data_IF_476476160022
#
_entry.id   IF_476476160022
#
_cell.length_a   1.000
_cell.length_b   1.000
_cell.length_c   1.000
_cell.angle_alpha   90.00
_cell.angle_beta   90.00
_cell.angle_gamma   90.00
#
_symmetry.space_group_name_H-M   'P 1'
#
loop_
_entity.id
_entity.type
_entity.pdbx_description
1 polymer ?
#
# COMPACT_ATOMS: atom_id res chain seq x y z
N UNK A 1 40.42 -15.61 -7.34
CA UNK A 1 39.45 -15.46 -8.22
C UNK A 1 38.20 -15.58 -6.93
N UNK A 2 37.48 -14.75 -7.02
CA UNK A 2 36.99 -13.59 -7.38
C UNK A 2 35.71 -13.09 -5.92
N UNK A 3 36.41 -11.85 -5.10
CA UNK A 3 35.51 -11.74 -3.99
C UNK A 3 34.00 -11.20 -4.94
N UNK A 4 32.76 -11.56 -3.82
CA UNK A 4 31.62 -11.99 -3.90
C UNK A 4 31.26 -10.57 -3.17
N UNK A 5 30.72 -9.11 -3.73
CA UNK A 5 30.66 -8.11 -2.80
C UNK A 5 29.07 -8.30 -2.21
N UNK A 6 29.13 -8.21 -0.86
CA UNK A 6 28.46 -8.95 0.48
C UNK A 6 26.73 -8.68 -0.26
N UNK A 7 25.84 -9.24 -0.73
CA UNK A 7 24.75 -8.59 -0.58
C UNK A 7 24.02 -8.82 0.94
N UNK A 8 23.88 -7.13 1.48
CA UNK A 8 23.76 -7.46 3.05
C UNK A 8 22.11 -7.94 2.99
N UNK A 9 21.71 -8.42 4.33
CA UNK A 9 21.05 -9.50 4.54
C UNK A 9 19.68 -9.34 4.82
N UNK A 10 18.75 -9.94 5.19
CA UNK A 10 17.51 -9.66 5.49
C UNK A 10 17.56 -10.12 6.81
N UNK A 11 17.36 -9.38 8.18
CA UNK A 11 17.17 -9.44 9.30
C UNK A 11 16.37 -10.67 10.16
N UNK A 12 17.29 -11.73 10.68
CA UNK A 12 16.91 -13.26 11.12
C UNK A 12 15.65 -13.14 11.51
N UNK A 13 15.01 -12.18 12.15
CA UNK A 13 14.09 -12.27 13.35
C UNK A 13 13.25 -11.13 13.01
N UNK A 14 11.78 -11.14 11.86
CA UNK A 14 10.93 -10.61 11.68
C UNK A 14 9.74 -10.98 12.08
N UNK A 15 8.84 -10.18 12.73
CA UNK A 15 7.27 -10.88 13.34
C UNK A 15 6.84 -11.85 12.39
N UNK A 16 5.92 -12.79 12.63
CA UNK A 16 5.14 -13.48 11.77
C UNK A 16 4.36 -12.64 10.61
N UNK A 17 4.57 -13.20 9.24
CA UNK A 17 4.00 -12.50 8.08
C UNK A 17 4.81 -11.84 7.08
N UNK A 18 6.07 -10.76 8.37
CA UNK A 18 6.53 -10.24 7.70
C UNK A 18 7.57 -11.10 7.10
N UNK A 19 8.15 -10.27 6.12
CA UNK A 19 8.62 -10.68 5.28
C UNK A 19 9.87 -10.00 4.26
N UNK A 20 10.97 -9.66 3.53
CA UNK A 20 11.23 -8.29 2.94
C UNK A 20 10.61 -8.92 1.41
N UNK A 21 10.48 -7.36 0.77
CA UNK A 21 9.57 -7.43 -0.35
C UNK A 21 11.10 -7.08 -1.44
N UNK A 22 11.61 -6.20 -0.98
CA UNK A 22 12.73 -6.13 -2.16
C UNK A 22 13.10 -4.54 -1.53
N UNK A 23 14.59 -3.91 -2.59
CA UNK A 23 14.57 -2.47 -3.02
C UNK A 23 13.73 -1.93 -4.18
N UNK A 24 12.78 -1.04 -3.48
CA UNK A 24 12.10 -0.11 -4.40
C UNK A 24 12.84 1.73 -4.35
N UNK A 25 12.35 2.09 -5.60
CA UNK A 25 12.95 3.67 -5.30
C UNK A 25 11.38 4.49 -4.71
N UNK A 26 12.56 5.63 -4.45
CA UNK A 26 11.54 6.60 -3.40
C UNK A 26 11.74 8.09 -3.61
N UNK A 27 11.83 8.45 -4.86
CA UNK A 27 11.75 9.65 -5.27
C UNK A 27 10.21 10.16 -5.13
N UNK A 28 10.68 11.73 -4.86
CA UNK A 28 9.63 12.96 -5.08
C UNK A 28 8.90 12.95 -3.57
N UNK A 29 7.28 11.92 -3.58
CA UNK A 29 7.01 12.25 -2.61
C UNK A 29 6.86 10.72 -2.38
N UNK A 30 7.17 10.38 -0.62
CA UNK A 30 7.14 9.66 0.06
C UNK A 30 6.45 8.33 -0.54
N UNK A 31 6.90 7.09 -0.73
CA UNK A 31 5.89 5.63 -1.21
C UNK A 31 5.86 5.23 -0.05
N UNK A 32 5.77 5.70 1.00
CA UNK A 32 5.37 4.87 2.67
C UNK A 32 5.43 5.84 3.11
N UNK A 33 3.64 6.70 2.98
CA UNK A 33 3.40 7.53 3.73
C UNK A 33 2.79 7.74 5.09
N UNK A 34 2.73 6.45 6.10
CA UNK A 34 2.32 6.24 6.80
C UNK A 34 3.17 6.83 8.12
N UNK A 35 2.80 6.14 9.01
CA UNK A 35 3.90 6.06 10.17
C UNK A 35 4.93 6.45 10.10
N UNK A 36 6.23 6.92 10.78
CA UNK A 36 7.50 6.74 10.40
C UNK A 36 7.89 7.38 11.56
N UNK A 37 9.15 6.79 11.88
CA UNK A 37 10.45 7.29 13.18
C UNK A 37 12.17 7.18 12.47
N UNK A 38 12.52 7.88 13.07
CA UNK A 38 14.28 8.22 12.88
C UNK A 38 14.73 7.43 13.68
N UNK A 39 15.95 6.35 13.48
CA UNK A 39 16.91 6.13 15.14
C UNK A 39 18.53 6.25 13.92
N UNK A 40 19.01 7.19 14.44
CA UNK A 40 20.23 7.23 13.88
C UNK A 40 21.63 6.48 14.42
N UNK A 41 21.30 5.86 15.70
CA UNK A 41 22.53 4.80 16.23
C UNK A 41 21.73 3.63 16.71
N UNK A 42 20.56 3.09 16.26
CA UNK A 42 20.04 1.91 16.66
C UNK A 42 19.13 1.08 16.12
N UNK A 43 18.79 2.01 14.55
CA UNK A 43 18.21 1.47 13.66
C UNK A 43 18.30 0.22 12.98
N UNK A 44 17.45 -0.86 13.14
CA UNK A 44 17.35 -2.39 12.83
C UNK A 44 15.91 -2.51 11.45
N UNK A 45 16.33 -3.45 10.73
CA UNK A 45 15.31 -4.30 9.89
C UNK A 45 14.07 -4.45 10.75
N UNK A 46 14.28 -5.54 11.99
CA UNK A 46 13.15 -5.73 12.35
C UNK A 46 12.11 -4.77 13.90
N UNK A 47 13.57 -3.52 14.06
CA UNK A 47 13.05 -2.58 14.52
C UNK A 47 11.89 -1.94 14.16
N UNK A 48 12.19 -1.55 12.56
CA UNK A 48 11.28 -0.44 11.61
C UNK A 48 10.06 -1.45 11.50
N UNK A 49 10.17 -2.91 11.10
CA UNK A 49 9.01 -4.06 11.13
C UNK A 49 7.79 -3.93 12.11
N UNK A 50 8.33 -3.69 13.38
CA UNK A 50 8.03 -4.08 14.60
C UNK A 50 7.07 -2.81 14.63
N UNK A 51 7.76 -1.99 14.58
CA UNK A 51 6.80 0.02 14.65
C UNK A 51 5.82 0.00 13.64
N UNK A 52 6.07 -0.23 12.36
CA UNK A 52 4.66 -0.40 11.58
C UNK A 52 3.73 -1.64 11.63
N UNK A 53 4.25 -2.83 12.17
CA UNK A 53 2.92 -4.00 12.71
C UNK A 53 2.46 -3.08 14.02
N UNK A 54 2.94 -2.68 14.79
CA UNK A 54 2.15 -1.73 16.28
C UNK A 54 1.30 -0.86 15.34
N UNK A 55 1.19 -0.58 14.53
CA UNK A 55 0.58 0.36 13.49
C UNK A 55 -0.39 0.35 13.04
N UNK A 56 -0.23 -0.76 12.85
CA UNK A 56 -1.33 -1.41 11.75
C UNK A 56 -1.09 -1.22 10.28
N UNK A 57 0.44 -1.21 9.97
CA UNK A 57 0.97 -1.07 7.96
C UNK A 57 1.71 -2.54 8.13
N UNK A 58 0.49 -3.02 6.89
CA UNK A 58 1.40 -4.18 6.31
C UNK A 58 2.77 -4.10 5.66
N UNK A 59 3.13 -3.01 5.24
CA UNK A 59 4.31 -2.13 4.99
C UNK A 59 4.93 -1.61 5.23
N UNK A 60 6.94 -1.91 5.72
CA UNK A 60 7.54 -0.74 6.52
C UNK A 60 8.62 -0.89 5.42
N UNK A 61 9.43 0.16 5.38
CA UNK A 61 10.18 0.13 4.60
C UNK A 61 11.45 1.61 4.63
N UNK A 62 12.80 1.00 4.77
CA UNK A 62 13.93 1.87 5.44
C UNK A 62 14.80 2.09 4.27
N UNK A 63 14.51 3.83 4.74
CA UNK A 63 15.16 4.59 3.70
C UNK A 63 16.75 5.66 4.55
N UNK A 64 18.07 5.73 3.99
CA UNK A 64 18.97 6.53 4.15
C UNK A 64 19.80 6.07 5.67
N UNK A 65 19.43 4.27 5.84
CA UNK A 65 20.30 3.79 6.72
C UNK A 65 19.38 4.04 8.59
N UNK A 66 18.36 4.66 8.40
CA UNK A 66 18.15 4.67 9.78
C UNK A 66 16.47 5.62 9.69
N UNK A 67 15.71 5.86 8.95
CA UNK A 67 14.74 6.36 8.69
C UNK A 67 13.59 5.19 8.37
N UNK A 68 12.63 4.95 9.07
CA UNK A 68 11.45 3.80 8.84
C UNK A 68 10.25 4.52 8.44
N UNK A 69 9.73 3.95 7.51
CA UNK A 69 8.58 3.92 7.00
C UNK A 69 7.56 3.38 6.82
N UNK A 70 6.44 3.86 7.33
CA UNK A 70 5.11 3.03 6.85
C UNK A 70 4.36 2.95 5.99
N UNK A 71 3.58 1.96 5.37
CA UNK A 71 2.77 2.19 4.39
C UNK A 71 1.65 1.03 4.08
N UNK A 72 0.55 1.03 3.78
CA UNK A 72 -0.82 0.73 3.36
C UNK A 72 -0.41 -0.10 2.48
N UNK A 73 0.26 0.64 1.45
CA UNK A 73 0.55 -0.06 0.06
C UNK A 73 2.00 0.66 -0.42
N UNK A 74 2.54 0.67 -1.26
CA UNK A 74 3.50 1.52 -2.05
C UNK A 74 3.14 1.89 -3.12
N UNK A 75 3.58 3.60 -2.62
CA UNK A 75 2.62 4.13 -3.18
C UNK A 75 3.36 4.54 -5.02
N UNK A 76 2.47 5.07 -5.75
CA UNK A 76 2.74 5.08 -6.98
C UNK A 76 3.76 5.96 -7.29
N UNK A 77 4.49 5.00 -8.85
CA UNK A 77 5.50 5.71 -9.45
C UNK A 77 6.56 4.89 -8.50
N UNK A 78 6.75 4.25 -7.67
CA UNK A 78 7.92 3.17 -6.86
C UNK A 78 7.89 2.29 -7.90
N UNK A 79 9.27 2.33 -7.98
CA UNK A 79 9.48 0.66 -9.06
C UNK A 79 10.51 -0.26 -8.13
N UNK A 80 10.72 -1.74 -8.35
CA UNK A 80 11.53 -2.78 -7.75
C UNK A 80 12.87 -1.72 -8.54
N UNK A 81 13.82 -2.08 -7.92
CA UNK A 81 15.19 -1.86 -7.73
C UNK A 81 16.46 -2.86 -7.66
N UNK A 82 17.38 -2.56 -8.39
CA UNK A 82 18.40 -3.12 -8.22
C UNK A 82 18.72 -3.81 -6.17
N UNK A 83 18.81 -5.66 -6.02
CA UNK A 83 19.22 -4.62 -4.88
C UNK A 83 19.97 -4.50 -4.15
N UNK A 84 21.19 -4.38 -4.74
CA UNK A 84 22.95 -3.74 -4.59
C UNK A 84 22.88 -1.87 -4.52
N UNK A 85 21.58 -1.36 -4.73
CA UNK A 85 21.45 -0.18 -4.34
C UNK A 85 21.02 0.05 -3.21
N UNK A 86 20.28 -0.81 -2.59
CA UNK A 86 19.38 -0.89 -0.96
C UNK A 86 21.06 -1.32 -0.31
N UNK A 87 21.98 -0.12 -0.73
CA UNK A 87 23.45 -0.67 0.39
C UNK A 87 24.01 -0.46 1.62
N UNK A 88 22.71 0.91 2.11
CA UNK A 88 23.39 1.48 3.51
C UNK A 88 23.44 0.61 4.39
N UNK A 89 24.33 0.06 5.44
CA UNK A 89 24.23 -0.99 6.84
C UNK A 89 23.28 0.41 7.10
N UNK A 90 22.37 -0.79 8.19
CA UNK A 90 21.86 -0.09 9.60
C UNK A 90 22.51 0.24 10.57
N UNK A 91 22.45 1.18 10.76
CA UNK A 91 23.10 1.94 12.45
C UNK A 91 23.15 0.71 14.15
N UNK A 92 21.85 -0.17 14.01
CA UNK A 92 21.57 -1.06 14.85
C UNK A 92 22.41 -2.35 14.77
N UNK A 93 23.04 -2.58 13.03
CA UNK A 93 22.89 -4.40 13.01
C UNK A 93 23.60 -3.61 11.17
N UNK A 94 25.12 -3.36 10.95
CA UNK A 94 25.48 -3.02 9.86
C UNK A 94 25.48 -4.56 8.83
N UNK A 95 25.13 -5.26 9.21
CA UNK A 95 24.68 -6.58 8.16
C UNK A 95 23.57 -6.50 7.33
N UNK A 96 22.68 -5.82 7.97
CA UNK A 96 21.53 -5.25 7.39
C UNK A 96 21.32 -4.46 6.62
N UNK A 97 20.54 -4.60 5.66
CA UNK A 97 20.22 -3.58 4.25
C UNK A 97 19.20 -2.51 4.72
N UNK A 98 19.71 -1.45 4.80
CA UNK A 98 18.49 -0.40 5.55
C UNK A 98 18.13 0.97 4.11
N UNK A 99 18.23 0.58 3.34
CA UNK A 99 17.76 1.42 2.25
C UNK A 99 19.09 1.81 1.70
N UNK A 100 19.27 3.10 0.54
CA UNK A 100 20.12 4.02 0.10
C UNK A 100 19.34 5.69 -0.09
N UNK A 101 20.43 6.09 -0.46
CA UNK A 101 19.53 7.27 -0.99
C UNK A 101 18.07 7.71 -2.03
N UNK A 102 16.86 7.64 -1.96
CA UNK A 102 15.56 7.59 -2.54
C UNK A 102 15.43 6.07 -2.74
N UNK A 103 15.68 5.02 -1.95
CA UNK A 103 15.99 3.63 -2.02
C UNK A 103 15.76 3.12 -0.45
N UNK A 104 14.43 2.09 -0.85
CA UNK A 104 13.63 2.06 0.87
C UNK A 104 13.81 0.25 0.21
N UNK A 105 14.50 -0.05 1.17
CA UNK A 105 14.73 -1.72 1.61
C UNK A 105 13.03 -1.78 2.39
N UNK A 106 12.13 -2.59 1.41
CA UNK A 106 10.67 -2.75 1.85
C UNK A 106 10.67 -3.87 2.37
N UNK A 107 9.80 -3.88 3.39
CA UNK A 107 8.88 -5.41 4.04
C UNK A 107 7.91 -5.42 4.05
N UNK A 108 6.98 -6.67 3.82
CA UNK A 108 5.28 -6.32 3.48
C UNK A 108 5.17 -7.74 4.31
N UNK A 109 4.00 -7.58 5.03
CA UNK A 109 3.32 -8.75 5.86
C UNK A 109 2.07 -8.95 5.34
N UNK A 110 2.36 -10.14 4.60
CA UNK A 110 0.84 -10.88 3.81
C UNK A 110 -0.04 -11.03 4.43
N UNK A 111 -0.02 -11.62 6.26
CA UNK A 111 -1.05 -11.55 6.97
C UNK A 111 -1.93 -10.44 7.53
N UNK A 112 -0.91 -9.85 7.19
CA UNK A 112 -1.63 -8.04 7.70
C UNK A 112 -2.59 -7.58 6.28
N UNK A 113 -1.86 -7.79 5.57
CA UNK A 113 -2.59 -7.35 4.40
C UNK A 113 -3.99 -8.04 3.94
N UNK A 114 -3.79 -9.12 4.15
CA UNK A 114 -4.74 -10.17 4.22
C UNK A 114 -6.14 -9.64 4.98
N UNK A 115 -5.55 -9.32 6.22
CA UNK A 115 -6.54 -8.44 7.24
C UNK A 115 -7.29 -7.09 6.97
N UNK A 116 -6.38 -6.25 6.27
CA UNK A 116 -6.64 -4.86 5.42
C UNK A 116 -7.63 -4.86 4.47
N UNK A 117 -8.75 -6.21 4.08
CA UNK A 117 -9.74 -6.14 3.33
C UNK A 117 -10.67 -5.46 3.25
N UNK A 118 -10.84 -4.45 2.37
CA UNK A 118 -11.97 -4.06 2.05
C UNK A 118 -12.92 -5.30 2.01
N UNK A 119 -13.11 -5.82 2.56
CA UNK A 119 -14.55 -6.92 2.50
C UNK A 119 -16.03 -6.24 2.41
N UNK A 120 -15.71 -4.34 3.08
CA UNK A 120 -17.37 -3.90 2.84
C UNK A 120 -17.58 -4.39 4.28
N UNK A 121 -19.34 -3.94 4.02
CA UNK A 121 -19.87 -4.22 5.53
C UNK A 121 -20.75 -6.10 5.00
N UNK A 122 -21.11 -6.76 6.06
CA UNK A 122 -21.63 -7.97 5.80
C UNK A 122 -21.98 -8.16 4.75
N UNK A 123 -21.73 -9.04 3.93
CA UNK A 123 -22.59 -9.16 2.33
C UNK A 123 -22.00 -8.53 1.13
N UNK A 124 -21.48 -7.97 1.10
CA UNK A 124 -20.24 -7.17 0.06
C UNK A 124 -18.92 -8.44 0.54
N UNK A 125 -18.39 -8.63 -1.12
CA UNK A 125 -17.00 -8.71 -1.35
C UNK A 125 -16.23 -8.08 -2.07
N UNK A 126 -15.21 -7.97 -2.14
CA UNK A 126 -14.08 -6.88 -2.64
C UNK A 126 -14.03 -7.86 -3.89
N UNK A 127 -13.98 -7.18 -4.81
CA UNK A 127 -13.70 -7.86 -6.35
C UNK A 127 -12.38 -7.44 -6.54
N UNK A 128 -11.90 -6.53 -6.79
CA UNK A 128 -10.60 -6.34 -6.83
C UNK A 128 -9.96 -4.78 -6.83
N UNK A 129 -8.83 -4.15 -7.60
CA UNK A 129 -8.69 -3.24 -7.76
C UNK A 129 -8.84 -2.50 -9.70
N UNK A 130 -9.06 -1.42 -10.07
CA UNK A 130 -9.78 -1.63 -11.44
C UNK A 130 -8.97 -0.22 -12.03
N UNK A 131 -8.35 -0.59 -13.17
CA UNK A 131 -7.81 0.82 -13.97
C UNK A 131 -9.17 1.65 -14.37
N UNK A 132 -9.39 3.37 -14.31
CA UNK A 132 -10.26 4.13 -14.88
C UNK A 132 -10.04 4.74 -15.25
N UNK A 133 -10.64 5.11 -16.42
CA UNK A 133 -10.94 6.28 -17.10
C UNK A 133 -11.62 7.45 -16.83
N UNK A 134 -11.53 9.05 -16.84
CA UNK A 134 -12.27 9.74 -16.35
C UNK A 134 -13.42 10.19 -18.01
N UNK A 135 -12.50 9.81 -19.35
CA UNK A 135 -13.59 10.02 -20.63
C UNK A 135 -13.93 8.44 -20.94
N UNK A 136 -13.69 7.37 -20.45
CA UNK A 136 -14.35 5.97 -20.55
C UNK A 136 -14.04 5.19 -19.04
N UNK A 137 -15.89 5.63 -17.93
CA UNK A 137 -15.72 5.04 -16.73
C UNK A 137 -15.84 3.83 -17.06
N UNK A 138 -15.43 3.16 -15.85
CA UNK A 138 -15.80 1.65 -15.61
C UNK A 138 -17.29 1.62 -14.87
N UNK A 139 -17.38 2.56 -14.16
CA UNK A 139 -18.76 2.58 -13.60
C UNK A 139 -18.90 3.79 -13.83
N UNK A 140 -20.60 4.43 -14.50
CA UNK A 140 -21.38 5.23 -15.33
C UNK A 140 -21.81 5.84 -13.99
N UNK A 141 -22.57 5.59 -13.16
CA UNK A 141 -23.18 6.12 -12.22
C UNK A 141 -22.46 6.71 -10.69
N UNK A 142 -22.61 8.30 -10.89
CA UNK A 142 -22.17 9.08 -9.96
C UNK A 142 -23.23 8.75 -8.95
N UNK A 143 -22.88 8.28 -7.60
CA UNK A 143 -23.51 8.11 -6.29
C UNK A 143 -23.50 9.54 -5.62
N UNK A 144 -22.22 9.21 -5.44
CA UNK A 144 -21.84 10.16 -4.13
C UNK A 144 -20.54 10.84 -3.89
N UNK A 145 -20.07 12.23 -3.22
CA UNK A 145 -18.73 12.33 -2.98
C UNK A 145 -18.42 13.07 -1.31
N UNK A 146 -17.40 12.82 -0.24
CA UNK A 146 -17.94 13.42 0.30
C UNK A 146 -16.75 13.05 1.38
N UNK A 147 -16.53 13.85 2.42
CA UNK A 147 -15.46 13.35 3.88
C UNK A 147 -15.78 12.70 4.71
N UNK A 148 -16.81 11.83 4.68
CA UNK A 148 -17.36 11.11 5.51
C UNK A 148 -17.51 9.53 4.52
N UNK A 149 -16.59 9.53 3.54
CA UNK A 149 -16.70 8.39 2.54
C UNK A 149 -15.94 7.25 3.22
N UNK A 150 -17.03 5.94 3.60
CA UNK A 150 -16.32 4.81 3.71
C UNK A 150 -16.73 3.72 2.74
N UNK A 151 -15.92 2.45 2.68
CA UNK A 151 -16.48 1.49 1.79
C UNK A 151 -17.91 1.38 1.87
N UNK A 152 -18.46 0.89 3.92
CA UNK A 152 -19.77 0.90 4.09
C UNK A 152 -20.81 2.02 3.67
N UNK A 153 -20.29 2.98 3.71
CA UNK A 153 -21.11 4.15 3.11
C UNK A 153 -21.24 4.52 1.30
N UNK A 154 -20.38 3.69 0.76
CA UNK A 154 -20.57 3.39 -0.94
C UNK A 154 -21.65 2.37 -1.32
N UNK A 155 -21.05 1.33 -0.62
CA UNK A 155 -22.10 -0.15 -0.84
C UNK A 155 -22.85 0.12 -0.53
N UNK A 156 -23.43 0.49 0.49
CA UNK A 156 -24.84 0.88 1.31
C UNK A 156 -25.91 1.59 0.17
N UNK A 157 -24.92 2.63 -0.22
CA UNK A 157 -25.94 3.66 -0.98
C UNK A 157 -26.14 2.79 -2.20
N UNK A 158 -24.94 2.51 -3.26
CA UNK A 158 -25.26 1.81 -4.19
C UNK A 158 -26.52 0.79 -4.45
N UNK A 159 -26.10 -0.26 -3.43
CA UNK A 159 -27.42 -1.05 -2.77
C UNK A 159 -28.80 -0.69 -2.58
N UNK A 160 -28.88 0.12 -1.71
CA UNK A 160 -30.45 1.06 -1.78
C UNK A 160 -30.39 1.85 -3.06
N UNK A 161 -29.85 2.37 -4.26
CA UNK A 161 -29.82 2.55 -5.37
C UNK A 161 -30.30 1.45 -6.41
N UNK A 162 -30.62 0.37 -5.90
CA UNK A 162 -30.44 -1.05 -6.42
C UNK A 162 -29.45 -1.28 -7.64
N UNK A 163 -27.87 -1.44 -7.55
CA UNK A 163 -27.18 -1.22 -8.10
C UNK A 163 -26.21 -2.51 -6.83
N UNK A 164 -25.56 -3.18 -7.98
CA UNK A 164 -25.05 -4.45 -7.40
C UNK A 164 -23.27 -4.48 -7.27
N UNK A 165 -23.02 -3.77 -8.00
CA UNK A 165 -21.52 -2.95 -7.99
C UNK A 165 -21.50 -1.78 -7.61
N UNK A 166 -20.41 -1.34 -6.27
CA UNK A 166 -19.88 -0.55 -5.91
C UNK A 166 -18.40 -0.12 -6.48
N UNK A 167 -17.97 1.14 -6.75
CA UNK A 167 -16.63 1.41 -6.95
C UNK A 167 -16.41 2.70 -6.00
N UNK A 168 -15.47 2.31 -5.61
CA UNK A 168 -14.46 3.59 -4.83
C UNK A 168 -13.25 4.43 -5.43
N UNK A 169 -13.28 5.49 -5.40
CA UNK A 169 -12.34 6.30 -6.69
C UNK A 169 -11.54 8.02 -5.35
N UNK A 170 -10.51 8.03 -5.60
CA UNK A 170 -10.06 8.84 -4.75
C UNK A 170 -10.30 9.37 -3.33
N UNK A 171 -10.49 8.25 -2.91
CA UNK A 171 -10.57 8.35 -1.13
C UNK A 171 -11.96 8.69 -0.92
N UNK A 172 -13.07 9.36 -2.00
CA UNK A 172 -14.34 10.08 -1.63
C UNK A 172 -14.86 9.85 -2.77
N UNK A 173 -14.90 9.46 -3.85
CA UNK A 173 -16.01 9.38 -4.44
C UNK A 173 -16.58 7.36 -4.82
N UNK A 174 -17.75 7.69 -4.76
CA UNK A 174 -18.30 6.60 -4.41
C UNK A 174 -18.80 6.72 -5.87
N UNK A 175 -18.87 5.20 -7.28
CA UNK A 175 -19.42 5.20 -8.47
C UNK A 175 -20.44 3.96 -7.85
N UNK A 176 -21.40 3.78 -8.54
CA UNK A 176 -22.26 2.67 -9.11
C UNK A 176 -22.75 1.88 -10.72
N UNK A 177 -22.69 1.25 -10.11
CA UNK A 177 -23.49 0.25 -11.88
C UNK A 177 -23.83 -1.76 -11.26
N UNK A 178 -24.44 -2.05 -12.59
CA UNK A 178 -24.07 -3.74 -12.46
C UNK A 178 -23.30 -4.32 -13.31
N UNK A 179 -22.70 -3.62 -14.24
CA UNK A 179 -21.85 -3.98 -15.45
C UNK A 179 -20.07 -2.95 -15.31
N UNK A 180 -19.36 -3.71 -15.35
CA UNK A 180 -18.31 -3.06 -16.20
C UNK A 180 -18.14 -3.00 -16.99
N UNK A 181 -17.90 -1.62 -17.55
CA UNK A 181 -18.09 -1.00 -18.97
C UNK A 181 -16.67 -0.73 -19.30
N UNK A 182 -16.43 -0.71 -20.89
CA UNK A 182 -15.00 0.17 -21.58
C UNK A 182 -14.01 -1.17 -21.48
N UNK A 183 -14.08 -2.46 -21.65
CA UNK A 183 -13.25 -3.49 -21.24
C UNK A 183 -12.63 -3.64 -20.25
N UNK A 184 -12.85 -2.80 -18.74
CA UNK A 184 -11.95 -1.84 -17.99
C UNK A 184 -11.70 -3.76 -17.31
N UNK A 185 -9.91 -3.46 -16.82
CA UNK A 185 -9.47 -4.44 -16.30
C UNK A 185 -9.23 -4.66 -14.99
N UNK A 186 -9.46 -5.84 -14.38
CA UNK A 186 -8.99 -5.81 -12.88
C UNK A 186 -7.59 -6.35 -12.23
N UNK A 187 -7.01 -5.17 -11.77
CA UNK A 187 -6.04 -5.73 -11.29
C UNK A 187 -5.79 -5.91 -9.55
N UNK A 188 -4.54 -5.67 -9.36
CA UNK A 188 -4.80 -5.68 -7.39
C UNK A 188 -3.48 -4.75 -7.50
N UNK A 189 -3.29 -3.62 -7.95
CA UNK A 189 -2.78 -2.20 -8.10
C UNK A 189 -3.12 -1.17 -7.87
N UNK A 190 -2.41 -0.09 -7.51
CA UNK A 190 -2.67 1.53 -7.59
C UNK A 190 -4.15 1.83 -6.65
N UNK A 191 -5.05 1.03 -6.13
CA UNK A 191 -6.23 1.33 -5.21
C UNK A 191 -5.12 1.36 -3.54
N UNK A 192 -4.76 2.32 -3.46
CA UNK A 192 -4.16 2.91 -2.51
C UNK A 192 -4.45 4.27 -2.32
N UNK A 193 -5.52 4.42 -1.97
CA UNK A 193 -5.93 5.63 -1.44
C UNK A 193 -7.03 5.41 -0.54
N UNK A 194 -6.91 5.91 1.23
CA UNK A 194 -7.37 5.57 1.86
C UNK A 194 -8.92 6.80 1.95
N UNK A 195 -9.70 5.75 2.64
CA UNK A 195 -11.18 6.38 2.63
C UNK A 195 -10.87 7.81 3.30
N UNK A 196 -11.58 8.91 2.94
CA UNK A 196 -11.55 10.06 3.78
C UNK A 196 -12.88 9.66 5.07
N UNK A 197 -13.28 9.10 4.95
CA UNK A 197 -14.29 8.21 6.36
C UNK A 197 -14.14 7.35 7.52
N UNK A 198 -13.03 6.82 6.50
CA UNK A 198 -12.33 5.81 7.37
C UNK A 198 -11.09 5.30 7.14
N UNK A 199 -9.62 5.77 7.96
CA UNK A 199 -8.59 5.47 7.11
C UNK A 199 -7.87 4.24 7.60
N UNK A 200 -8.81 3.01 8.06
CA UNK A 200 -8.87 1.76 8.22
C UNK A 200 -8.76 1.02 6.71
N UNK A 201 -9.39 1.39 5.85
CA UNK A 201 -9.60 1.24 4.52
C UNK A 201 -9.38 1.77 3.40
N UNK A 202 -9.48 0.84 1.75
CA UNK A 202 -8.47 2.08 1.12
C UNK A 202 -10.35 2.32 -0.14
N UNK A 203 -10.10 3.57 -0.62
CA UNK A 203 -11.65 3.93 -1.32
C UNK A 203 -10.55 4.25 -2.97
N UNK A 204 -10.18 3.07 -3.70
CA UNK A 204 -9.59 3.39 -4.94
C UNK A 204 -8.02 4.29 -5.08
N UNK A 205 -7.74 5.01 -6.00
CA UNK A 205 -6.70 5.39 -6.43
C UNK A 205 -6.85 6.40 -7.33
N UNK A 206 -5.94 7.07 -7.67
CA UNK A 206 -5.78 8.09 -8.77
C UNK A 206 -6.16 7.19 -10.28
N UNK A 207 -7.38 7.17 -10.80
CA UNK A 207 -7.53 6.53 -12.22
C UNK A 207 -7.87 5.18 -11.86
N UNK A 208 -8.22 5.18 -10.20
CA UNK A 208 -8.05 3.52 -10.24
C UNK A 208 -9.53 3.20 -9.01
N UNK A 209 -10.43 2.41 -9.61
CA UNK A 209 -11.91 1.97 -8.72
C UNK A 209 -11.39 0.99 -7.96
N UNK A 210 -11.66 1.16 -6.83
CA UNK A 210 -11.49 0.09 -5.96
C UNK A 210 -13.16 -0.52 -5.82
N UNK A 211 -13.50 -1.95 -6.27
CA UNK A 211 -14.57 -2.74 -6.52
C UNK A 211 -14.45 -3.99 -5.03
#
# INVERSE_FOLDING_TARGET
MGNNPSVLSVGANLPAGWSYHGCYTDYGRRKLAGSLFVDTGNMTQASCVAFCDQNNYPYAGIEYGQECYCGLAIGAGSARSNETECDFPCPGNVSEACGSNNRLSVFYNSLADATQTNTGPNGTSRIGCLADNVYARALSVFQASGDSMTVAHCTSSCKAANYSTAGLEYGRECWCGDTLDNNATITDEGCDIRCTGNSSEFCGGSQRLDL
#
